data_IF_164488938991
#
_entry.id   IF_164488938991
#
_cell.length_a   1.000
_cell.length_b   1.000
_cell.length_c   1.000
_cell.angle_alpha   90.00
_cell.angle_beta   90.00
_cell.angle_gamma   90.00
#
_symmetry.space_group_name_H-M   'P 1'
#
loop_
_entity.id
_entity.type
_entity.pdbx_description
1 polymer ?
#
# COMPACT_ATOMS: atom_id res chain seq x y z
N UNK A 1 -7.93 9.97 9.53
CA UNK A 1 -9.06 9.14 9.60
C UNK A 1 -8.89 8.33 8.72
N UNK A 2 -7.94 7.81 8.21
CA UNK A 2 -8.22 6.64 7.43
C UNK A 2 -7.20 5.38 8.41
N UNK A 3 -6.01 5.76 8.90
CA UNK A 3 -5.25 4.79 9.93
C UNK A 3 -6.69 4.29 10.77
N UNK A 4 -7.17 5.44 11.23
CA UNK A 4 -8.35 4.74 12.53
C UNK A 4 -9.04 3.76 12.16
N UNK A 5 -9.67 3.91 10.79
CA UNK A 5 -10.02 2.89 10.21
C UNK A 5 -9.62 1.69 9.77
N UNK A 6 -8.21 1.85 9.40
CA UNK A 6 -7.45 0.20 9.18
C UNK A 6 -7.09 -0.22 10.57
N UNK A 7 -6.93 0.49 11.61
CA UNK A 7 -6.78 0.22 13.11
C UNK A 7 -8.13 -0.46 13.35
N UNK A 8 -9.59 0.07 13.80
CA UNK A 8 -10.81 -0.41 13.98
C UNK A 8 -10.86 -2.01 13.28
N UNK A 9 -10.86 -2.10 11.85
CA UNK A 9 -10.80 -3.00 10.90
C UNK A 9 -9.85 -4.14 11.31
N UNK A 10 -8.69 -4.19 11.73
CA UNK A 10 -7.40 -4.80 12.09
C UNK A 10 -8.18 -5.60 13.95
N UNK A 11 -8.24 -4.43 14.88
CA UNK A 11 -8.82 -5.28 15.87
C UNK A 11 -10.04 -5.48 15.95
N UNK A 12 -11.03 -5.46 14.91
CA UNK A 12 -11.98 -6.26 15.32
C UNK A 12 -11.89 -7.71 14.62
N UNK A 13 -10.94 -7.81 13.37
CA UNK A 13 -10.52 -8.99 13.13
C UNK A 13 -9.71 -10.24 13.42
N UNK A 14 -8.97 -9.09 14.34
CA UNK A 14 -7.94 -10.22 15.36
C UNK A 14 -8.48 -10.46 16.61
N UNK A 15 -10.02 -10.02 16.81
CA UNK A 15 -10.68 -10.09 18.10
C UNK A 15 -11.68 -11.35 17.92
N UNK A 16 -12.30 -11.19 16.57
CA UNK A 16 -12.74 -12.71 15.74
C UNK A 16 -12.06 -13.72 15.90
N UNK A 17 -11.15 -13.63 15.60
CA UNK A 17 -9.79 -14.90 15.21
C UNK A 17 -9.67 -15.18 16.74
N UNK A 18 -9.90 -14.38 17.90
CA UNK A 18 -9.36 -14.96 19.06
C UNK A 18 -10.63 -15.45 19.94
N UNK A 19 -11.96 -14.94 19.46
CA UNK A 19 -13.02 -15.35 19.92
C UNK A 19 -13.07 -16.86 19.15
N UNK A 20 -13.04 -17.04 18.11
CA UNK A 20 -13.62 -18.27 17.49
C UNK A 20 -12.07 -19.29 17.85
N UNK A 21 -11.35 -18.94 18.37
CA UNK A 21 -10.07 -20.06 18.98
C UNK A 21 -10.59 -20.36 19.93
N UNK A 22 -11.10 -19.04 21.25
CA UNK A 22 -11.10 -19.33 22.29
C UNK A 22 -13.04 -20.73 22.67
N UNK A 23 -13.90 -20.06 21.90
CA UNK A 23 -14.72 -20.85 21.62
C UNK A 23 -14.62 -22.49 21.22
N UNK A 24 -13.47 -21.99 20.30
CA UNK A 24 -13.06 -23.53 19.29
C UNK A 24 -12.38 -25.00 20.64
N UNK A 25 -12.10 -24.11 21.50
CA UNK A 25 -11.01 -23.82 22.38
C UNK A 25 -12.50 -24.94 23.50
N UNK A 26 -13.11 -24.54 23.74
CA UNK A 26 -13.86 -24.35 24.60
C UNK A 26 -15.11 -26.07 24.84
N UNK A 27 -15.19 -25.93 23.25
CA UNK A 27 -16.05 -27.28 22.56
C UNK A 27 -15.27 -28.60 22.60
N UNK A 28 -13.52 -28.50 22.82
CA UNK A 28 -12.27 -29.55 22.48
C UNK A 28 -12.16 -30.04 24.12
N UNK A 29 -12.24 -31.26 24.27
CA UNK A 29 -11.50 -31.66 25.12
C UNK A 29 -10.04 -32.89 24.81
N UNK A 30 -9.61 -32.17 26.16
CA UNK A 30 -7.92 -32.81 26.18
C UNK A 30 -8.09 -34.13 25.85
N UNK A 31 -8.84 -34.60 26.40
CA UNK A 31 -9.03 -36.64 25.95
C UNK A 31 -9.83 -36.80 24.78
N UNK A 32 -10.94 -36.22 24.16
CA UNK A 32 -11.63 -36.23 22.35
C UNK A 32 -10.53 -35.66 21.76
N UNK A 33 -9.78 -35.34 21.40
CA UNK A 33 -8.39 -34.62 20.41
C UNK A 33 -7.68 -33.67 20.79
N UNK A 34 -6.56 -34.77 21.31
CA UNK A 34 -5.33 -33.96 21.67
C UNK A 34 -4.74 -33.31 20.77
N UNK A 35 -4.42 -33.58 19.45
CA UNK A 35 -3.75 -33.06 18.02
C UNK A 35 -4.61 -31.30 18.29
N UNK A 36 -6.18 -31.33 18.14
CA UNK A 36 -6.44 -30.11 17.93
C UNK A 36 -6.63 -29.29 19.32
N UNK A 37 -6.77 -29.71 20.21
CA UNK A 37 -6.96 -28.98 21.58
C UNK A 37 -5.19 -28.08 21.14
N UNK A 38 -4.08 -29.00 21.29
CA UNK A 38 -2.57 -28.36 21.04
C UNK A 38 -2.61 -27.32 19.52
N UNK A 39 -3.34 -27.67 18.59
CA UNK A 39 -3.30 -26.46 17.64
C UNK A 39 -4.43 -25.33 18.28
N UNK A 40 -4.81 -25.14 18.84
CA UNK A 40 -6.07 -24.03 19.13
C UNK A 40 -5.07 -23.39 19.97
N UNK A 41 -4.46 -23.97 21.26
CA UNK A 41 -3.97 -23.65 22.08
C UNK A 41 -2.38 -22.61 21.43
N UNK A 42 -1.66 -23.20 20.51
CA UNK A 42 -0.65 -22.73 19.49
C UNK A 42 -1.41 -21.20 19.30
N UNK A 43 -2.71 -21.36 18.64
CA UNK A 43 -3.13 -20.04 17.79
C UNK A 43 -3.84 -19.37 18.62
N UNK A 44 -3.21 -19.09 20.15
CA UNK A 44 -3.61 -18.64 21.32
C UNK A 44 -4.99 -18.87 21.39
N UNK A 45 -6.01 -19.75 21.54
CA UNK A 45 -7.34 -19.64 22.44
C UNK A 45 -7.21 -19.76 23.47
N UNK A 46 -6.16 -20.33 23.92
CA UNK A 46 -5.84 -19.94 25.82
C UNK A 46 -5.34 -18.61 26.34
N UNK A 47 -6.34 -17.51 26.12
CA UNK A 47 -5.83 -16.41 26.39
C UNK A 47 -5.51 -15.69 27.61
N UNK A 48 -5.56 -16.47 28.62
CA UNK A 48 -5.38 -15.93 29.81
C UNK A 48 -4.47 -17.09 30.49
N UNK A 49 -3.47 -17.77 29.82
CA UNK A 49 -2.84 -18.65 29.87
C UNK A 49 -1.24 -18.16 29.04
N UNK A 50 -1.16 -17.12 28.35
CA UNK A 50 -0.54 -16.58 27.14
C UNK A 50 -1.15 -16.28 25.68
N UNK A 51 -2.35 -17.04 25.76
CA UNK A 51 -2.95 -16.63 23.96
C UNK A 51 -3.28 -14.91 23.62
N UNK A 52 -2.63 -13.94 24.72
CA UNK A 52 -3.11 -12.53 24.69
C UNK A 52 -2.08 -12.32 23.52
N UNK A 53 -0.49 -12.61 23.89
CA UNK A 53 0.27 -12.32 22.81
C UNK A 53 0.18 -13.19 21.37
N UNK A 54 -0.53 -13.66 20.90
CA UNK A 54 -1.27 -13.83 19.55
C UNK A 54 -2.25 -13.25 19.25
N UNK A 55 -3.14 -12.57 20.11
CA UNK A 55 -4.04 -11.54 19.90
C UNK A 55 -3.59 -10.66 19.43
N UNK A 56 -2.52 -9.88 20.16
CA UNK A 56 -1.74 -8.57 19.82
C UNK A 56 -0.66 -9.16 18.09
N UNK A 57 -0.58 -10.37 17.84
CA UNK A 57 0.62 -10.22 17.16
C UNK A 57 -0.61 -10.43 15.68
N UNK A 58 -2.05 -10.94 15.54
CA UNK A 58 -2.63 -10.92 14.53
C UNK A 58 -3.43 -9.35 14.59
N UNK A 59 -3.37 -8.72 15.55
CA UNK A 59 -3.60 -6.88 15.45
C UNK A 59 -2.57 -6.27 14.25
N UNK A 60 -1.47 -6.67 15.12
CA UNK A 60 -0.18 -5.93 14.57
C UNK A 60 0.13 -6.77 13.08
N UNK A 61 -0.35 -7.40 12.57
CA UNK A 61 -0.19 -8.36 11.65
C UNK A 61 -1.16 -7.85 10.29
N UNK A 62 -2.59 -7.68 10.61
CA UNK A 62 -3.49 -6.91 9.86
C UNK A 62 -3.48 -5.51 9.88
N UNK A 63 -2.96 -4.90 10.87
CA UNK A 63 -2.75 -3.27 10.50
C UNK A 63 -1.67 -2.93 9.78
N UNK A 64 -0.56 -3.73 9.31
CA UNK A 64 0.62 -3.28 8.58
C UNK A 64 -0.10 -3.77 7.31
N UNK A 65 -0.73 -4.92 7.12
CA UNK A 65 -1.14 -6.06 5.93
C UNK A 65 -1.58 -4.58 5.29
N UNK A 66 -3.13 -3.99 6.05
CA UNK A 66 -4.05 -3.02 5.67
C UNK A 66 -3.03 -1.63 4.54
N UNK A 67 -2.27 -1.42 5.99
CA UNK A 67 -1.19 -0.28 4.95
C UNK A 67 -0.42 -0.60 3.63
N UNK A 68 0.41 -1.40 4.11
CA UNK A 68 1.06 -2.42 2.85
C UNK A 68 0.01 -2.52 1.70
N UNK A 69 -1.19 -2.42 1.62
CA UNK A 69 -2.05 -2.87 0.79
C UNK A 69 -2.62 -1.58 0.29
N UNK A 70 -2.72 -0.86 0.86
CA UNK A 70 -3.06 0.69 0.21
C UNK A 70 -1.80 1.65 -0.06
N UNK A 71 -0.37 1.07 -0.09
CA UNK A 71 0.69 1.62 -0.62
C UNK A 71 1.01 1.12 -2.05
N UNK A 72 0.47 -0.09 -1.65
CA UNK A 72 0.53 -1.15 -2.96
C UNK A 72 -0.28 -0.43 -4.18
N UNK A 73 -1.76 -0.03 -3.67
CA UNK A 73 -2.80 0.59 -4.61
C UNK A 73 -2.20 2.24 -5.05
N UNK A 74 -1.54 2.74 -4.43
CA UNK A 74 -0.78 3.92 -4.60
C UNK A 74 0.17 3.37 -5.96
N UNK A 75 1.54 2.37 -5.85
CA UNK A 75 2.26 2.33 -6.07
C UNK A 75 1.28 1.38 -7.48
N UNK A 76 0.95 0.91 -7.89
CA UNK A 76 -0.23 -0.15 -8.92
C UNK A 76 -0.93 1.31 -9.59
N UNK A 77 -1.47 2.64 -9.32
CA UNK A 77 -1.70 3.72 -9.70
C UNK A 77 -0.29 4.39 -10.31
N UNK A 78 -0.25 4.56 -9.90
CA UNK A 78 1.83 5.01 -10.51
C UNK A 78 2.39 4.72 -11.58
N UNK A 79 2.17 3.42 -11.43
CA UNK A 79 3.00 2.42 -12.71
C UNK A 79 1.70 2.62 -13.79
N UNK A 80 0.81 2.83 -13.81
CA UNK A 80 -0.07 3.34 -14.41
C UNK A 80 0.34 4.73 -15.33
N UNK A 81 0.95 5.61 -14.95
CA UNK A 81 1.05 6.79 -15.08
C UNK A 81 2.66 6.62 -15.99
N UNK A 82 3.55 5.76 -15.62
CA UNK A 82 4.68 5.32 -16.83
C UNK A 82 3.69 4.67 -17.99
N UNK A 83 2.86 3.86 -18.06
CA UNK A 83 2.12 3.58 -19.34
C UNK A 83 2.32 4.42 -19.88
N UNK A 84 1.29 5.47 -19.68
CA UNK A 84 1.10 6.47 -20.46
C UNK A 84 2.11 7.25 -21.61
N UNK A 85 3.28 6.71 -21.58
CA UNK A 85 3.91 7.01 -22.88
C UNK A 85 4.15 8.92 -22.61
N UNK A 86 4.63 9.16 -21.60
CA UNK A 86 4.39 10.64 -21.49
C UNK A 86 5.82 10.93 -21.82
N UNK A 87 6.70 10.48 -22.00
CA UNK A 87 8.15 10.91 -22.52
C UNK A 87 8.23 10.04 -23.33
N UNK A 88 8.56 10.15 -24.39
CA UNK A 88 9.45 9.02 -25.16
C UNK A 88 10.43 8.62 -25.14
N UNK A 89 10.13 7.10 -24.83
CA UNK A 89 11.15 5.87 -24.72
C UNK A 89 12.04 5.66 -25.62
N UNK A 90 12.53 6.88 -26.75
CA UNK A 90 13.12 6.58 -27.83
C UNK A 90 14.43 7.48 -27.42
N UNK A 91 15.73 6.30 -27.36
CA UNK A 91 17.25 7.33 -26.85
C UNK A 91 17.54 8.02 -27.74
N UNK A 92 17.18 8.54 -28.92
CA UNK A 92 17.34 9.41 -29.45
C UNK A 92 17.08 10.84 -29.96
N UNK A 93 16.05 11.26 -28.63
CA UNK A 93 14.77 12.57 -29.21
C UNK A 93 15.64 12.99 -28.24
N UNK A 94 16.18 14.43 -29.05
CA UNK A 94 17.01 15.24 -27.97
C UNK A 94 15.33 16.05 -27.96
N UNK A 95 14.84 16.54 -26.87
CA UNK A 95 14.21 17.36 -26.39
C UNK A 95 14.39 18.99 -26.91
N UNK A 96 14.14 19.78 -28.40
CA UNK A 96 14.01 20.83 -28.46
C UNK A 96 13.36 22.15 -27.48
N UNK A 97 14.06 23.07 -27.19
CA UNK A 97 12.53 24.09 -26.29
C UNK A 97 11.37 23.73 -26.55
N UNK A 98 10.91 24.15 -27.62
CA UNK A 98 9.36 23.75 -28.16
C UNK A 98 8.64 22.90 -28.01
N UNK A 99 9.48 21.88 -27.98
CA UNK A 99 8.86 20.12 -27.88
C UNK A 99 8.32 20.20 -26.08
N UNK A 100 9.24 21.17 -25.14
CA UNK A 100 9.18 21.00 -24.17
C UNK A 100 7.69 21.67 -23.50
N UNK A 101 7.74 22.79 -24.48
CA UNK A 101 6.79 23.72 -23.89
C UNK A 101 4.98 22.95 -24.10
N UNK A 102 5.31 21.64 -25.63
CA UNK A 102 3.87 21.23 -25.76
C UNK A 102 4.00 19.91 -24.81
N UNK A 103 5.07 19.24 -24.25
CA UNK A 103 5.12 18.56 -23.21
C UNK A 103 4.39 18.94 -22.02
N UNK A 104 4.91 20.13 -21.05
CA UNK A 104 4.40 21.01 -20.74
C UNK A 104 2.72 20.74 -20.29
N UNK A 105 2.07 21.50 -21.41
CA UNK A 105 0.28 21.53 -21.99
C UNK A 105 0.05 20.38 -21.95
N UNK A 106 0.58 18.94 -22.58
CA UNK A 106 0.40 17.82 -22.32
C UNK A 106 0.01 17.38 -21.03
N UNK A 107 1.17 17.89 -20.09
CA UNK A 107 1.16 17.26 -18.53
C UNK A 107 0.02 17.74 -17.44
N UNK A 108 -0.35 18.90 -18.01
CA UNK A 108 -1.31 19.97 -17.29
C UNK A 108 -2.58 19.21 -17.39
N UNK A 109 -2.98 19.22 -19.02
CA UNK A 109 -3.83 18.58 -19.42
C UNK A 109 -4.58 17.25 -18.87
N UNK A 110 -3.55 16.20 -18.65
CA UNK A 110 -3.60 15.00 -17.69
C UNK A 110 -3.65 15.28 -16.62
N UNK A 111 -2.56 16.18 -15.83
CA UNK A 111 -2.45 16.24 -13.81
C UNK A 111 -4.31 17.02 -13.55
N UNK A 112 -5.29 17.45 -14.88
CA UNK A 112 -6.61 17.67 -14.81
C UNK A 112 -7.63 16.72 -14.68
N UNK A 113 -6.83 15.36 -15.27
CA UNK A 113 -7.77 14.32 -15.14
C UNK A 113 -7.38 13.45 -14.12
N UNK A 114 -6.14 13.07 -13.83
CA UNK A 114 -5.31 12.56 -12.48
C UNK A 114 -4.22 13.01 -12.11
N UNK A 115 -4.03 12.99 -10.77
CA UNK A 115 -3.09 13.85 -10.20
C UNK A 115 -1.72 12.13 -9.91
N UNK A 116 -0.95 12.51 -10.94
CA UNK A 116 0.39 11.78 -10.79
C UNK A 116 2.05 12.22 -10.23
N UNK A 117 2.30 11.62 -9.45
CA UNK A 117 4.16 11.94 -8.66
C UNK A 117 4.64 12.37 -10.44
N UNK A 118 4.45 11.04 -11.23
CA UNK A 118 5.65 11.37 -12.09
C UNK A 118 5.23 12.79 -13.27
N UNK A 119 3.74 13.19 -13.02
CA UNK A 119 3.69 14.21 -13.83
C UNK A 119 4.06 15.60 -12.82
N UNK A 120 4.50 15.43 -11.95
CA UNK A 120 4.41 16.89 -10.87
C UNK A 120 5.77 16.97 -11.66
N UNK A 121 7.08 15.68 -11.71
CA UNK A 121 8.38 15.68 -11.40
C UNK A 121 8.61 15.92 -12.39
N UNK A 122 8.09 15.81 -14.14
CA UNK A 122 8.17 16.15 -15.16
C UNK A 122 8.03 17.75 -15.22
N UNK A 123 6.57 18.10 -14.82
CA UNK A 123 6.72 19.91 -14.50
C UNK A 123 7.65 20.50 -14.07
N UNK A 124 8.29 19.90 -13.31
CA UNK A 124 9.64 20.64 -11.74
C UNK A 124 10.82 20.31 -13.18
N UNK A 125 11.07 19.15 -13.59
CA UNK A 125 12.46 19.32 -14.60
C UNK A 125 12.22 20.28 -15.51
N UNK A 126 10.89 19.79 -16.43
CA UNK A 126 10.61 21.24 -17.69
C UNK A 126 11.06 22.68 -17.14
N UNK A 127 10.30 22.93 -15.87
CA UNK A 127 10.72 24.11 -15.00
C UNK A 127 12.29 24.25 -14.84
N UNK A 128 12.98 23.42 -14.67
CA UNK A 128 14.29 23.25 -14.63
C UNK A 128 14.88 23.53 -15.57
N UNK A 129 14.61 22.97 -17.14
CA UNK A 129 15.47 23.12 -17.85
C UNK A 129 15.35 24.35 -18.53
N UNK A 130 13.87 24.92 -18.20
CA UNK A 130 13.73 26.79 -18.65
C UNK A 130 14.56 27.22 -18.04
N UNK A 131 14.93 27.43 -16.82
CA UNK A 131 15.16 28.57 -15.65
C UNK A 131 16.79 28.57 -15.87
N UNK A 132 17.38 26.59 -16.14
CA UNK A 132 19.00 26.61 -16.16
C UNK A 132 19.69 27.05 -17.34
N UNK A 133 19.24 27.54 -18.54
CA UNK A 133 19.17 27.78 -19.63
C UNK A 133 20.46 27.25 -19.95
N UNK A 134 20.09 26.00 -20.75
CA UNK A 134 20.63 24.50 -21.45
C UNK A 134 20.31 25.20 -22.83
N UNK A 135 20.20 26.17 -23.37
CA UNK A 135 20.56 26.70 -24.45
C UNK A 135 22.04 27.04 -24.22
N UNK A 136 22.83 25.87 -24.40
CA UNK A 136 24.35 26.46 -25.08
C UNK A 136 23.93 26.71 -26.41
N UNK A 137 23.99 28.37 -26.24
CA UNK A 137 24.61 29.13 -27.57
C UNK A 137 26.24 28.25 -28.48
#
# INVERSE_FOLDING_TARGET
MKNLRNLTLSSGIALLITAICMMMLGLTNKESSPGIYRFLLLLGGDVINGGYVQSVTYLAFFWAWFEVKEKLRVIARERKAFSLNLIPTNDKHVFMPQDINNLKFKLIEFERKEKYILSDLLKKACTKFRTSGSLSE
#
